data_IF_701273277981
#
_entry.id   IF_701273277981
#
_cell.length_a   1.000
_cell.length_b   1.000
_cell.length_c   1.000
_cell.angle_alpha   90.00
_cell.angle_beta   90.00
_cell.angle_gamma   90.00
#
_symmetry.space_group_name_H-M   'P 1'
#
loop_
_entity.id
_entity.type
_entity.pdbx_description
1 polymer ?
#
# COMPACT_ATOMS: atom_id res chain seq x y z
N UNK A 1 -1.43 15.02 -5.96
CA UNK A 1 -2.20 14.71 -4.27
C UNK A 1 -2.93 14.49 -3.68
N UNK A 2 -3.13 13.00 -3.22
CA UNK A 2 -4.77 12.67 -2.65
C UNK A 2 -4.64 12.16 -1.21
N UNK A 3 -5.83 12.61 -0.78
CA UNK A 3 -6.02 12.81 0.80
C UNK A 3 -6.64 11.62 0.82
N UNK A 4 -7.87 10.95 2.08
CA UNK A 4 -7.79 10.15 2.66
C UNK A 4 -9.72 10.07 1.93
N UNK A 5 -10.18 10.91 1.65
CA UNK A 5 -11.43 11.37 1.19
C UNK A 5 -11.16 10.51 -0.57
N UNK A 6 -10.41 11.52 -1.39
CA UNK A 6 -10.25 10.80 -2.49
C UNK A 6 -9.46 9.84 -3.06
N UNK A 7 -8.84 9.00 -1.83
CA UNK A 7 -8.52 7.95 -2.15
C UNK A 7 -9.49 6.89 -1.61
N UNK A 8 -10.59 7.03 -1.00
CA UNK A 8 -12.07 6.39 -0.53
C UNK A 8 -13.25 6.38 -1.66
N UNK A 9 -13.11 7.16 -2.69
CA UNK A 9 -13.75 7.22 -3.94
C UNK A 9 -13.17 6.29 -5.43
N UNK A 10 -11.71 5.81 -4.80
CA UNK A 10 -11.28 5.01 -5.74
C UNK A 10 -10.71 3.59 -5.37
N UNK A 11 -10.79 3.29 -3.84
CA UNK A 11 -10.50 1.97 -3.50
C UNK A 11 -11.55 1.52 -2.50
N UNK A 12 -12.04 0.34 -2.22
CA UNK A 12 -13.40 -0.01 -1.21
C UNK A 12 -12.65 -0.37 0.20
N UNK A 13 -11.54 -0.44 0.36
CA UNK A 13 -11.35 -0.65 1.95
C UNK A 13 -11.20 0.28 2.60
N UNK A 14 -11.63 0.00 3.53
CA UNK A 14 -11.74 0.67 5.08
C UNK A 14 -11.32 0.39 6.20
N UNK A 15 -11.18 1.06 6.87
CA UNK A 15 -10.99 0.83 8.78
C UNK A 15 -11.43 -1.07 8.67
N UNK A 16 -11.00 -1.85 9.73
CA UNK A 16 -9.25 -1.41 10.33
C UNK A 16 -8.45 -1.80 9.00
N UNK A 17 -8.78 -2.33 7.72
CA UNK A 17 -8.36 -2.46 6.52
C UNK A 17 -7.79 -1.57 5.45
N UNK A 18 -7.69 -0.22 5.50
CA UNK A 18 -7.32 0.56 5.16
C UNK A 18 -6.01 0.99 5.81
N UNK A 19 -4.55 0.75 4.76
CA UNK A 19 -3.89 1.08 4.56
C UNK A 19 -2.83 2.53 4.14
N UNK A 20 -3.58 3.04 2.96
CA UNK A 20 -3.00 3.92 2.35
C UNK A 20 -3.87 4.99 3.25
N UNK A 21 -3.35 6.39 3.59
CA UNK A 21 -3.82 7.37 3.85
C UNK A 21 -3.62 9.04 3.34
N UNK A 22 -3.05 8.55 2.68
CA UNK A 22 -2.04 9.84 1.40
C UNK A 22 -1.39 9.59 0.14
N UNK A 23 -1.65 10.27 -0.87
CA UNK A 23 -1.02 9.81 -1.72
C UNK A 23 -0.33 11.19 -2.03
N UNK A 24 1.08 10.98 -2.38
CA UNK A 24 2.09 12.51 -2.66
C UNK A 24 2.02 12.45 -4.04
N UNK A 25 2.15 11.53 -4.80
CA UNK A 25 2.70 11.56 -6.15
C UNK A 25 1.67 10.90 -6.76
N UNK A 26 1.16 10.71 -8.14
CA UNK A 26 0.56 9.81 -9.02
C UNK A 26 0.80 10.49 -10.26
N UNK A 27 1.25 9.51 -10.85
CA UNK A 27 1.37 9.49 -12.67
C UNK A 27 0.48 8.20 -12.92
N UNK A 28 -0.78 8.42 -13.71
CA UNK A 28 -1.55 7.39 -14.14
C UNK A 28 -0.96 6.39 -15.03
N UNK A 29 -1.18 5.39 -14.66
CA UNK A 29 -0.55 4.10 -15.00
C UNK A 29 0.68 3.68 -15.48
N UNK A 30 1.70 4.87 -13.97
CA UNK A 30 3.30 5.00 -14.37
C UNK A 30 3.62 4.23 -13.12
N UNK A 31 2.94 4.59 -12.11
CA UNK A 31 3.73 4.97 -10.86
C UNK A 31 2.59 5.92 -9.74
N UNK A 32 2.93 5.69 -8.30
CA UNK A 32 2.79 6.45 -7.27
C UNK A 32 3.59 6.22 -5.88
N UNK A 33 3.84 6.79 -5.61
CA UNK A 33 4.03 7.30 -4.25
C UNK A 33 2.85 7.44 -2.89
N UNK A 34 2.80 6.64 -1.76
CA UNK A 34 1.79 6.97 -0.89
C UNK A 34 2.20 6.87 0.63
N UNK A 35 1.74 7.18 0.98
CA UNK A 35 1.90 7.55 3.11
C UNK A 35 1.61 6.36 3.85
N UNK A 36 1.40 5.78 4.31
CA UNK A 36 0.96 4.43 6.01
C UNK A 36 1.66 5.73 7.26
N UNK A 37 1.09 5.72 8.00
CA UNK A 37 1.36 6.04 9.16
C UNK A 37 0.87 5.07 10.10
N UNK A 38 2.31 4.25 11.37
CA UNK A 38 1.84 3.23 11.60
C UNK A 38 1.75 3.29 12.96
N UNK A 39 0.67 3.43 13.86
CA UNK A 39 0.00 3.92 14.74
C UNK A 39 -0.33 2.43 15.82
N UNK A 40 0.04 2.74 16.97
CA UNK A 40 -0.26 1.64 18.02
C UNK A 40 -1.73 1.78 18.46
N UNK A 41 -2.39 2.23 17.93
CA UNK A 41 -3.76 2.12 18.01
C UNK A 41 -3.96 0.98 16.69
N UNK A 42 -3.85 0.68 16.01
CA UNK A 42 -4.21 -0.54 15.26
C UNK A 42 -4.13 -1.67 15.81
N UNK A 43 -5.37 -2.57 15.76
CA UNK A 43 -5.99 -3.65 16.00
C UNK A 43 -4.85 -4.80 16.32
N UNK A 44 -3.68 -4.98 15.03
CA UNK A 44 -3.23 -5.99 14.87
C UNK A 44 -1.73 -6.17 16.20
N UNK A 45 -1.62 -4.37 16.87
CA UNK A 45 -0.81 -4.62 17.45
C UNK A 45 -1.35 -5.17 19.19
N UNK A 46 -2.66 -5.31 19.08
CA UNK A 46 -2.56 -5.69 20.35
C UNK A 46 -2.05 -7.65 20.65
N UNK A 47 -1.89 -8.11 19.48
CA UNK A 47 -1.28 -9.61 19.26
C UNK A 47 0.01 -9.50 18.40
N UNK A 48 0.47 -9.02 17.84
CA UNK A 48 1.62 -8.63 17.05
C UNK A 48 3.08 -7.61 17.47
N UNK A 49 3.36 -7.79 18.46
CA UNK A 49 3.08 -9.02 19.28
C UNK A 49 2.77 -8.09 20.97
N UNK A 50 2.61 -8.51 21.65
CA UNK A 50 2.30 -8.23 23.20
C UNK A 50 4.19 -7.83 23.54
N UNK A 51 4.18 -6.77 24.59
CA UNK A 51 5.82 -6.32 24.44
C UNK A 51 6.91 -5.66 23.48
N UNK A 52 6.40 -6.27 22.29
CA UNK A 52 7.62 -6.40 21.23
C UNK A 52 6.59 -5.76 20.11
N UNK A 53 5.74 -4.76 19.90
CA UNK A 53 4.80 -4.56 18.86
C UNK A 53 5.62 -4.07 17.65
N UNK A 54 5.12 -4.84 16.53
CA UNK A 54 5.61 -5.21 14.86
C UNK A 54 5.11 -5.24 14.33
N UNK A 55 4.50 -4.76 13.27
CA UNK A 55 3.47 -4.50 11.60
C UNK A 55 4.22 -5.54 11.64
N UNK A 56 3.05 -6.61 11.26
CA UNK A 56 3.02 -8.04 10.30
C UNK A 56 3.28 -7.51 9.01
N UNK A 57 4.34 -8.79 8.52
CA UNK A 57 5.34 -8.13 7.54
C UNK A 57 4.21 -8.35 5.77
N UNK A 58 3.33 -8.86 5.88
CA UNK A 58 1.98 -9.51 5.58
C UNK A 58 0.94 -7.94 5.02
N UNK A 59 0.99 -7.29 6.36
CA UNK A 59 0.27 -6.04 5.53
C UNK A 59 1.01 -4.81 4.87
N UNK A 60 2.72 -4.66 5.40
CA UNK A 60 3.25 -4.13 4.45
C UNK A 60 2.79 -4.15 2.88
N UNK A 61 2.58 -5.54 2.54
CA UNK A 61 2.49 -6.21 1.66
C UNK A 61 1.24 -5.67 0.86
N UNK A 62 0.25 -5.30 1.98
CA UNK A 62 -0.96 -5.10 1.91
C UNK A 62 -1.45 -3.61 1.45
N UNK A 63 -0.37 -2.63 2.17
CA UNK A 63 -0.39 -1.47 1.97
C UNK A 63 0.19 -0.98 0.43
N UNK A 64 1.56 -1.62 0.04
CA UNK A 64 1.86 -1.42 -1.28
C UNK A 64 0.89 -1.72 -2.74
N UNK A 65 -0.19 -2.75 -2.31
CA UNK A 65 -0.84 -3.48 -3.39
C UNK A 65 -2.03 -2.83 -3.40
N UNK A 66 -2.75 -1.73 -2.27
CA UNK A 66 -3.56 -0.85 -1.91
C UNK A 66 -2.88 0.43 -2.80
N UNK A 67 -2.09 0.66 -2.96
CA UNK A 67 -1.33 2.14 -3.63
C UNK A 67 -1.12 1.34 -4.97
N UNK A 68 -0.68 0.27 -5.32
CA UNK A 68 -0.45 -0.21 -7.18
C UNK A 68 -2.41 0.02 -7.68
N UNK A 69 -3.24 -0.05 -6.61
CA UNK A 69 -4.85 -0.29 -7.00
C UNK A 69 -4.85 1.28 -7.42
N UNK A 70 -4.35 2.43 -6.72
CA UNK A 70 -4.58 3.38 -7.09
C UNK A 70 -3.61 4.32 -8.27
N UNK A 71 -3.25 3.11 -8.93
CA UNK A 71 -1.91 4.22 -9.81
C UNK A 71 -3.34 3.83 -11.13
N UNK A 72 -3.67 3.00 -11.36
CA UNK A 72 -4.76 3.05 -12.50
C UNK A 72 -5.79 3.75 -12.94
N UNK A 73 -5.55 4.28 -14.19
CA UNK A 73 -6.35 5.67 -14.83
C UNK A 73 -7.53 5.25 -14.47
N UNK A 74 -9.02 6.22 -14.11
CA UNK A 74 -9.93 5.48 -13.81
C UNK A 74 -10.62 5.27 -15.50
N UNK A 75 -10.03 5.06 -16.50
CA UNK A 75 -10.38 5.00 -17.83
C UNK A 75 -10.02 3.47 -17.76
N UNK A 76 -9.10 3.34 -17.39
CA UNK A 76 -8.34 1.81 -17.57
C UNK A 76 -9.02 0.91 -16.27
N UNK A 77 -10.05 1.33 -15.55
CA UNK A 77 -10.91 0.32 -14.99
C UNK A 77 -12.40 0.01 -15.17
N UNK A 78 -12.50 -0.73 -14.88
CA UNK A 78 -13.76 -1.66 -15.64
C UNK A 78 -14.75 -1.03 -14.04
N UNK A 79 -15.55 -0.18 -13.82
CA UNK A 79 -16.66 0.25 -12.74
C UNK A 79 -16.84 -1.15 -11.75
N UNK A 80 -16.99 -2.22 -12.06
CA UNK A 80 -17.75 -3.32 -11.73
C UNK A 80 -16.58 -4.56 -11.43
N UNK A 81 -15.01 -4.19 -11.80
CA UNK A 81 -14.15 -5.11 -11.27
C UNK A 81 -13.17 -4.61 -10.06
N UNK A 82 -13.72 -6.01 -9.48
CA UNK A 82 -12.62 -5.94 -8.62
C UNK A 82 -10.86 -6.57 -8.47
N UNK A 83 -10.09 -5.80 -8.60
CA UNK A 83 -8.50 -6.08 -8.47
C UNK A 83 -8.23 -7.09 -7.38
N UNK A 84 -7.83 -7.89 -7.23
CA UNK A 84 -7.00 -8.78 -6.67
C UNK A 84 -5.79 -9.43 -6.82
N UNK A 85 -4.85 -9.18 -5.37
CA UNK A 85 -3.29 -9.76 -5.45
C UNK A 85 -3.43 -10.80 -6.00
N UNK A 86 -2.84 -11.54 -6.68
CA UNK A 86 -2.67 -12.71 -7.56
C UNK A 86 -1.17 -13.64 -6.54
N UNK A 87 -0.03 -12.31 -7.49
CA UNK A 87 1.47 -12.80 -6.96
C UNK A 87 1.99 -12.12 -6.14
N UNK A 88 2.92 -12.22 -5.32
CA UNK A 88 3.98 -11.44 -4.37
C UNK A 88 5.35 -12.34 -4.71
N UNK A 89 6.49 -11.76 -5.39
CA UNK A 89 7.84 -12.09 -6.33
C UNK A 89 8.63 -11.13 -5.30
N UNK A 90 10.05 -11.95 -4.76
CA UNK A 90 11.22 -11.47 -4.23
C UNK A 90 11.12 -10.31 -2.83
N UNK A 91 9.79 -10.23 -2.06
CA UNK A 91 9.57 -9.51 -1.21
C UNK A 91 10.82 -9.42 -0.52
N UNK A 92 11.06 -8.95 0.58
CA UNK A 92 12.03 -8.70 1.46
C UNK A 92 11.78 -7.62 2.80
N UNK A 93 11.62 -8.44 3.70
CA UNK A 93 11.33 -7.30 4.42
C UNK A 93 13.00 -7.27 6.06
N UNK A 94 13.34 -5.77 5.40
CA UNK A 94 15.10 -5.76 5.89
C UNK A 94 15.05 -5.26 7.35
N UNK A 95 14.21 -5.13 7.96
CA UNK A 95 13.59 -4.41 9.67
C UNK A 95 12.47 -4.32 9.86
N UNK A 96 12.60 -4.58 11.18
CA UNK A 96 11.13 -4.56 11.89
C UNK A 96 10.36 -3.03 11.38
N UNK A 97 9.07 -3.47 11.35
CA UNK A 97 8.33 -1.93 11.14
C UNK A 97 7.68 -1.55 12.94
N UNK A 98 7.45 -0.31 13.41
CA UNK A 98 7.10 -0.15 14.70
C UNK A 98 6.08 0.70 14.51
N UNK A 99 4.98 0.88 15.94
CA UNK A 99 4.49 2.31 16.20
C UNK A 99 5.17 3.37 16.22
N UNK A 100 5.24 4.57 15.36
CA UNK A 100 5.65 5.56 15.23
C UNK A 100 6.32 5.80 13.44
N UNK A 101 6.83 4.35 13.34
CA UNK A 101 7.17 4.79 11.70
C UNK A 101 6.29 5.17 10.60
N UNK A 102 6.76 6.40 9.76
CA UNK A 102 6.24 6.27 8.71
C UNK A 102 6.40 5.71 7.10
N UNK A 103 5.94 5.28 6.96
CA UNK A 103 6.04 4.49 5.44
C UNK A 103 6.10 5.43 4.32
N UNK A 104 6.77 5.23 3.92
CA UNK A 104 7.20 5.57 2.20
C UNK A 104 6.85 4.90 1.33
N UNK A 105 5.85 4.76 0.64
CA UNK A 105 5.64 3.79 -0.40
C UNK A 105 5.51 3.82 -1.55
N UNK A 106 6.30 3.69 -2.41
CA UNK A 106 6.97 3.90 -3.84
C UNK A 106 6.66 2.77 -4.97
N UNK A 107 5.58 2.68 -6.09
CA UNK A 107 5.34 1.72 -6.89
C UNK A 107 5.20 2.15 -8.21
N UNK A 108 6.08 1.48 -8.72
CA UNK A 108 5.91 1.53 -10.72
C UNK A 108 5.52 0.15 -11.45
N UNK A 109 5.12 0.86 -12.22
CA UNK A 109 4.37 -0.57 -13.07
C UNK A 109 5.45 -1.00 -14.07
N UNK A 110 5.31 -2.23 -14.12
CA UNK A 110 6.52 -2.94 -14.78
C UNK A 110 5.90 -3.91 -15.89
N UNK A 111 4.74 -4.12 -15.75
CA UNK A 111 4.06 -4.97 -16.75
C UNK A 111 2.34 -4.02 -16.80
N UNK A 112 1.84 -4.11 -18.07
CA UNK A 112 0.33 -4.12 -18.16
C UNK A 112 0.13 -4.79 -19.41
N UNK A 113 -1.25 -5.38 -18.83
CA UNK A 113 -1.93 -6.21 -20.05
C UNK A 113 -3.11 -6.30 -19.84
N UNK A 114 -3.92 -6.60 -20.64
CA UNK A 114 -5.54 -6.47 -20.63
C UNK A 114 -6.05 -7.12 -19.35
N UNK A 115 -5.38 -7.83 -18.81
CA UNK A 115 -6.34 -8.51 -17.22
C UNK A 115 -5.74 -8.17 -16.19
N UNK A 116 -4.21 -7.88 -16.15
CA UNK A 116 -3.26 -7.91 -15.29
C UNK A 116 -2.30 -6.76 -14.92
N UNK A 117 -1.54 -6.62 -14.17
CA UNK A 117 -0.93 -5.73 -13.86
C UNK A 117 0.44 -5.89 -13.06
N UNK A 118 1.45 -5.80 -13.10
CA UNK A 118 2.83 -6.10 -12.52
C UNK A 118 3.49 -5.10 -12.16
N UNK A 119 3.78 -4.50 -10.50
CA UNK A 119 4.65 -3.55 -9.54
C UNK A 119 6.20 -3.67 -9.07
N UNK A 120 7.23 -3.17 -9.72
CA UNK A 120 8.29 -2.82 -9.10
C UNK A 120 7.98 -2.15 -7.38
N UNK A 121 7.83 -2.51 -6.04
CA UNK A 121 7.21 -1.77 -4.65
C UNK A 121 8.89 -1.69 -3.92
N UNK A 122 8.77 -0.53 -3.32
CA UNK A 122 9.96 -0.35 -2.68
C UNK A 122 8.73 0.13 -1.46
N UNK A 123 9.47 0.37 0.10
CA UNK A 123 8.93 0.58 0.99
C UNK A 123 10.01 1.09 1.88
N UNK A 124 9.85 2.57 2.72
CA UNK A 124 11.36 3.24 3.32
C UNK A 124 10.52 3.56 4.90
N UNK A 125 11.46 4.02 5.34
CA UNK A 125 11.47 4.32 7.02
C UNK A 125 12.57 5.34 6.94
N UNK A 126 12.34 6.83 7.20
CA UNK A 126 13.33 7.53 7.41
C UNK A 126 14.61 7.37 6.40
N UNK A 127 13.82 7.15 4.93
CA UNK A 127 14.82 7.24 4.20
C UNK A 127 15.56 5.78 3.67
N UNK A 128 15.67 5.03 4.69
CA UNK A 128 15.67 3.10 4.41
C UNK A 128 14.92 2.77 4.16
N UNK A 129 15.24 1.53 3.25
CA UNK A 129 14.35 0.42 2.79
C UNK A 129 14.15 -0.82 3.45
#
# INVERSE_FOLDING_TARGET
MMNLLEINQRIKQRPPFQMIERVTELEPNVSATGIKNVSVNEPYFAGHFPDTPIMPGVLLIESAAQLCSLVFAPESVEEDKLYVLLKVKNFKMLRPVIPGDTLIISVNVTMSTKSAFEFACVIKVDGEV
#
